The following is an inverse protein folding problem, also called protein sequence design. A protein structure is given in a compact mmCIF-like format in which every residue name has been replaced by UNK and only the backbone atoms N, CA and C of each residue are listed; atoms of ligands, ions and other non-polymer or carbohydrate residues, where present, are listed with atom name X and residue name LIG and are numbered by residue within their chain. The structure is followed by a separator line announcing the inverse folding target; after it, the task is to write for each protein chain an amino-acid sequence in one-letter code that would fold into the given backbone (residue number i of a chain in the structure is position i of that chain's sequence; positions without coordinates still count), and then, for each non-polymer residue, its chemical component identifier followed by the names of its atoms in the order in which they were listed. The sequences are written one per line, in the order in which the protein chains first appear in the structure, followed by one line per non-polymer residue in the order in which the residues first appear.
data_IF_833531177849
#
_entry.id   IF_833531177849
#
_cell.length_a   1.000
_cell.length_b   1.000
_cell.length_c   1.000
_cell.angle_alpha   90.00
_cell.angle_beta   90.00
_cell.angle_gamma   90.00
#
_symmetry.space_group_name_H-M   'P 1'
#
loop_
_entity.id
_entity.type
_entity.pdbx_description
1 polymer ?
#
# COMPACT_ATOMS: atom_id res chain seq x y z
N UNK A 1 -35.50 -1.31 -7.15
CA UNK A 1 -34.73 -0.36 -6.57
C UNK A 1 -33.61 -0.53 -7.19
N UNK A 2 -32.97 0.61 -7.41
CA UNK A 2 -31.55 0.53 -7.62
C UNK A 2 -30.77 1.26 -6.42
N UNK A 3 -30.07 0.27 -6.55
CA UNK A 3 -28.83 0.72 -5.59
C UNK A 3 -27.81 1.72 -6.11
N UNK A 4 -27.73 2.30 -4.94
CA UNK A 4 -26.86 3.48 -5.36
C UNK A 4 -25.86 3.31 -4.04
N UNK A 5 -24.67 3.39 -5.15
CA UNK A 5 -23.12 3.00 -4.06
C UNK A 5 -23.00 4.32 -3.17
N UNK A 6 -23.11 3.89 -1.84
CA UNK A 6 -22.62 5.10 -1.04
C UNK A 6 -21.52 5.75 -1.19
N UNK A 7 -21.37 7.11 -0.63
CA UNK A 7 -20.16 7.95 -1.05
C UNK A 7 -19.45 7.27 -0.39
N UNK A 8 -19.44 6.78 0.61
CA UNK A 8 -17.82 6.08 1.57
C UNK A 8 -17.70 4.97 1.10
N UNK A 9 -18.72 4.27 0.33
CA UNK A 9 -18.12 2.77 -0.78
C UNK A 9 -17.36 3.09 -1.76
N UNK A 10 -16.51 2.56 -1.65
CA UNK A 10 -14.97 2.59 -2.68
C UNK A 10 -14.54 1.00 -3.32
N UNK A 11 -14.60 0.75 -4.46
CA UNK A 11 -14.57 -0.11 -5.16
C UNK A 11 -13.20 -0.17 -5.46
N UNK A 12 -12.31 -0.92 -5.16
CA UNK A 12 -10.78 -1.18 -5.79
C UNK A 12 -10.52 -2.90 -6.36
N UNK A 13 -9.77 -2.61 -7.85
CA UNK A 13 -9.69 -3.62 -7.95
C UNK A 13 -8.36 -3.83 -8.40
N UNK A 14 -7.74 -5.31 -8.59
CA UNK A 14 -6.05 -5.60 -8.68
C UNK A 14 -5.42 -6.52 -9.02
N UNK A 15 -5.27 -6.90 -9.86
CA UNK A 15 -4.71 -7.99 -10.61
C UNK A 15 -3.11 -7.93 -9.94
N UNK A 16 -2.67 -9.64 -9.94
CA UNK A 16 -1.44 -10.10 -9.93
C UNK A 16 -0.97 -11.03 -10.37
N UNK A 17 0.06 -11.16 -10.69
CA UNK A 17 1.02 -12.42 -11.10
C UNK A 17 2.09 -12.88 -10.12
N UNK A 18 2.24 -14.29 -9.52
CA UNK A 18 3.27 -14.53 -9.58
C UNK A 18 4.29 -15.33 -10.64
N UNK A 19 5.42 -14.44 -10.48
CA UNK A 19 6.40 -14.65 -11.35
C UNK A 19 7.11 -15.29 -11.11
N UNK A 20 7.18 -16.09 -9.67
CA UNK A 20 8.31 -17.00 -9.54
C UNK A 20 7.45 -17.78 -8.20
N UNK A 21 8.47 -18.28 -7.16
CA UNK A 21 7.65 -18.78 -6.04
C UNK A 21 7.64 -17.72 -4.68
N UNK A 22 8.77 -16.83 -5.36
CA UNK A 22 8.42 -15.70 -4.23
C UNK A 22 8.29 -14.26 -4.30
N UNK A 23 8.86 -13.99 -5.77
CA UNK A 23 8.48 -12.96 -6.46
C UNK A 23 6.67 -12.45 -6.84
N UNK A 24 5.84 -11.68 -6.71
CA UNK A 24 4.61 -11.21 -7.24
C UNK A 24 4.28 -9.81 -7.85
N UNK A 25 4.26 -9.59 -8.66
CA UNK A 25 3.84 -8.60 -9.52
C UNK A 25 2.86 -8.09 -9.55
N UNK A 26 2.04 -6.85 -8.70
CA UNK A 26 0.68 -6.42 -8.16
C UNK A 26 0.99 -5.30 -9.58
N UNK A 27 -0.63 -5.26 -9.67
CA UNK A 27 -0.71 -4.29 -10.60
C UNK A 27 -2.31 -3.54 -10.49
N UNK A 28 -2.30 -1.82 -10.04
CA UNK A 28 -3.46 -1.45 -9.14
C UNK A 28 -3.59 -0.18 -10.45
N UNK A 29 -4.63 0.25 -10.88
CA UNK A 29 -4.94 1.86 -11.81
C UNK A 29 -4.08 1.50 -12.49
N UNK A 30 -3.03 2.74 -12.70
CA UNK A 30 -1.87 3.00 -13.74
C UNK A 30 -0.98 2.30 -13.12
N UNK A 31 -0.59 2.10 -11.95
CA UNK A 31 0.79 1.83 -10.96
C UNK A 31 0.69 0.18 -10.39
N UNK A 32 2.01 -0.36 -10.63
CA UNK A 32 2.57 -1.70 -9.94
C UNK A 32 3.71 -1.75 -9.29
N UNK A 33 3.49 -2.82 -8.40
CA UNK A 33 4.50 -3.28 -6.88
C UNK A 33 4.80 -4.25 -7.23
N UNK A 34 5.87 -4.80 -6.47
CA UNK A 34 7.13 -5.81 -6.20
C UNK A 34 6.71 -6.40 -5.33
N UNK A 35 6.37 -7.47 -4.96
CA UNK A 35 6.63 -8.42 -3.65
C UNK A 35 7.76 -9.31 -3.56
N UNK A 36 8.27 -9.65 -3.13
CA UNK A 36 9.37 -10.33 -3.02
C UNK A 36 10.28 -10.82 -1.88
N UNK A 37 11.08 -11.92 -1.43
CA UNK A 37 11.47 -12.16 -0.38
C UNK A 37 13.31 -11.90 -0.81
N UNK A 38 13.92 -11.84 0.01
CA UNK A 38 15.32 -11.59 -0.09
C UNK A 38 15.70 -12.71 -0.11
N UNK A 39 17.25 -12.87 -0.76
CA UNK A 39 17.72 -13.57 -1.44
C UNK A 39 17.92 -15.14 -0.60
N UNK A 40 18.12 -14.65 0.76
CA UNK A 40 18.42 -15.63 1.92
C UNK A 40 16.97 -16.80 2.29
N UNK A 41 15.89 -15.71 1.54
CA UNK A 41 14.82 -17.04 1.82
C UNK A 41 14.46 -17.17 0.58
N UNK A 42 14.94 -17.24 -0.63
CA UNK A 42 15.20 -18.12 -1.93
C UNK A 42 14.73 -16.68 -2.75
N UNK A 43 14.60 -15.70 -2.19
CA UNK A 43 13.88 -14.64 -3.36
C UNK A 43 14.93 -13.65 -4.42
N UNK A 44 14.49 -12.93 -5.04
CA UNK A 44 15.55 -11.88 -5.82
C UNK A 44 15.45 -10.51 -5.40
N UNK A 45 15.02 -10.47 -4.00
CA UNK A 45 15.38 -8.94 -3.58
C UNK A 45 14.79 -7.96 -4.03
N UNK A 46 13.57 -7.89 -4.89
CA UNK A 46 12.90 -6.66 -5.64
C UNK A 46 12.04 -6.10 -4.88
N UNK A 47 11.50 -6.31 -3.73
CA UNK A 47 10.67 -5.72 -3.54
C UNK A 47 10.28 -6.28 -2.01
N UNK A 48 9.63 -5.18 -0.92
CA UNK A 48 9.12 -6.07 -0.01
C UNK A 48 8.58 -7.56 0.09
N UNK A 49 9.12 -8.22 1.24
CA UNK A 49 7.83 -9.03 1.56
C UNK A 49 6.73 -8.55 1.93
N UNK A 50 5.81 -9.81 2.24
CA UNK A 50 4.22 -9.87 2.17
C UNK A 50 4.05 -9.42 3.56
N UNK A 51 4.93 -9.30 4.73
CA UNK A 51 4.63 -9.04 5.94
C UNK A 51 5.03 -7.53 6.34
N UNK A 52 6.01 -7.19 5.11
CA UNK A 52 6.63 -5.89 5.40
C UNK A 52 5.81 -5.17 4.41
N UNK A 53 5.52 -5.27 3.64
CA UNK A 53 4.47 -4.75 2.78
C UNK A 53 3.00 -4.59 3.25
N UNK A 54 2.76 -4.98 4.72
CA UNK A 54 1.65 -5.27 5.62
C UNK A 54 1.96 -3.58 6.05
N UNK A 55 2.94 -3.60 7.41
CA UNK A 55 3.21 -3.20 7.66
C UNK A 55 3.84 -1.54 7.02
N UNK A 56 4.32 -1.64 6.02
CA UNK A 56 4.26 -0.35 4.82
C UNK A 56 2.66 -0.17 4.81
N UNK A 57 1.80 -0.42 4.71
CA UNK A 57 0.43 -0.09 4.30
C UNK A 57 -0.04 0.54 5.63
N UNK A 58 0.60 0.69 7.23
CA UNK A 58 0.05 1.22 8.10
C UNK A 58 1.02 2.69 8.15
N UNK A 59 2.26 1.94 7.72
CA UNK A 59 3.16 3.19 7.90
C UNK A 59 2.67 4.69 6.89
N UNK A 60 1.83 3.98 5.34
CA UNK A 60 1.81 5.22 4.54
C UNK A 60 0.44 5.72 4.85
N UNK A 61 -0.44 4.89 5.54
CA UNK A 61 -1.93 5.54 6.26
C UNK A 61 -1.97 6.29 7.51
N UNK A 62 -0.71 6.49 8.30
CA UNK A 62 -0.58 6.81 9.41
C UNK A 62 0.10 8.27 8.78
N UNK A 63 0.58 8.53 7.86
CA UNK A 63 1.21 9.95 7.05
C UNK A 63 -0.15 10.10 6.32
N UNK A 64 -0.96 9.85 5.73
CA UNK A 64 -1.92 9.93 5.06
C UNK A 64 -2.84 10.73 5.94
N UNK A 65 -3.38 10.01 6.95
CA UNK A 65 -4.34 10.22 7.63
C UNK A 65 -3.78 11.62 8.65
N UNK A 66 -2.76 11.31 9.49
CA UNK A 66 -2.31 12.35 9.48
C UNK A 66 -2.12 13.75 9.29
N UNK A 67 -1.79 13.89 8.24
CA UNK A 67 -2.05 15.37 7.35
C UNK A 67 -3.17 15.86 6.61
N UNK A 68 -4.03 14.61 6.35
CA UNK A 68 -5.39 14.83 6.37
C UNK A 68 -6.40 15.52 7.70
N UNK A 69 -5.84 15.17 8.06
CA UNK A 69 -6.26 15.70 9.69
C UNK A 69 -6.32 16.96 10.68
N UNK A 70 -4.57 17.01 9.98
CA UNK A 70 -3.75 18.63 10.15
C UNK A 70 -4.55 19.49 9.49
N UNK A 71 -4.58 19.45 8.13
CA UNK A 71 -5.00 20.20 6.79
C UNK A 71 -6.64 20.37 7.37
N UNK A 72 -7.39 19.73 7.60
CA UNK A 72 -8.84 19.94 8.31
C UNK A 72 -8.54 21.08 9.57
N UNK A 73 -7.55 21.06 10.14
CA UNK A 73 -7.39 21.77 11.58
C UNK A 73 -6.67 23.24 11.31
N UNK A 74 -6.57 23.44 9.84
CA UNK A 74 -5.43 24.40 9.31
C UNK A 74 -3.97 24.34 9.77
N UNK A 75 -3.28 23.33 9.85
CA UNK A 75 -2.12 23.12 10.42
C UNK A 75 -1.32 22.48 9.24
N UNK A 76 0.12 22.90 8.36
CA UNK A 76 0.62 22.04 7.80
C UNK A 76 1.58 20.99 8.54
N UNK A 77 1.85 20.06 8.39
CA UNK A 77 2.33 19.16 8.74
C UNK A 77 3.41 18.73 7.15
N UNK A 78 4.59 18.68 7.97
CA UNK A 78 6.03 18.41 6.56
C UNK A 78 6.26 17.16 7.05
N UNK A 79 7.59 16.86 6.15
CA UNK A 79 7.68 15.58 6.55
C UNK A 79 7.88 14.84 7.88
N UNK A 80 7.59 13.83 7.78
CA UNK A 80 7.03 12.90 8.98
C UNK A 80 8.38 11.60 8.56
N UNK A 81 8.97 11.38 9.92
CA UNK A 81 9.56 9.94 10.10
C UNK A 81 8.92 9.13 11.04
N UNK A 82 8.53 7.93 10.05
CA UNK A 82 7.99 6.87 10.89
C UNK A 82 8.42 5.79 11.07
N UNK A 83 8.21 5.16 12.00
CA UNK A 83 9.08 3.98 12.90
C UNK A 83 7.99 2.88 12.88
N UNK A 84 8.50 1.77 12.75
CA UNK A 84 6.86 0.73 13.19
C UNK A 84 8.12 -0.86 13.92
#
# INVERSE_FOLDING_TARGET
MTATTPKSEVTMSMSATGETHARTKINIRDVSSIIDEPEVRGGTNQGLTPTESLMASLVGCTNVISKRIAHKMGIELGEMDIQL
#
